data_IF_930900159622
#
_entry.id   IF_930900159622
#
_cell.length_a   1.000
_cell.length_b   1.000
_cell.length_c   1.000
_cell.angle_alpha   90.00
_cell.angle_beta   90.00
_cell.angle_gamma   90.00
#
_symmetry.space_group_name_H-M   'P 1'
#
loop_
_entity.id
_entity.type
_entity.pdbx_description
1 polymer ?
#
# COMPACT_ATOMS: atom_id res chain seq x y z
N UNK A 1 -12.10 26.88 33.56
CA UNK A 1 -11.32 27.57 35.24
C UNK A 1 -10.67 27.65 34.79
N UNK A 2 -9.74 28.54 33.42
CA UNK A 2 -8.80 29.41 33.08
C UNK A 2 -8.62 30.75 33.28
N UNK A 3 -9.07 31.32 32.95
CA UNK A 3 -9.47 32.92 32.81
C UNK A 3 -9.55 33.53 34.37
N UNK A 4 -10.10 32.58 35.51
CA UNK A 4 -9.67 33.91 36.77
C UNK A 4 -8.24 33.69 37.14
N UNK A 5 -7.58 32.64 37.18
CA UNK A 5 -5.92 32.82 37.18
C UNK A 5 -5.53 33.39 36.60
N UNK A 6 -5.74 33.65 34.97
CA UNK A 6 -5.03 34.20 33.92
C UNK A 6 -4.95 36.09 34.62
N UNK A 7 -6.13 36.41 35.12
CA UNK A 7 -6.56 37.67 35.50
C UNK A 7 -5.72 38.23 37.06
N UNK A 8 -5.93 36.69 38.08
CA UNK A 8 -5.11 37.19 39.20
C UNK A 8 -3.47 36.85 38.79
N UNK A 9 -2.91 36.43 37.94
CA UNK A 9 -1.91 36.43 37.60
C UNK A 9 -0.87 37.74 36.77
N UNK A 10 -1.79 38.85 36.07
CA UNK A 10 -1.38 39.68 35.44
C UNK A 10 -2.07 40.82 36.66
N UNK A 11 -2.76 40.77 37.46
CA UNK A 11 -2.76 41.77 38.63
C UNK A 11 -1.68 41.96 39.46
N UNK A 12 -0.94 40.46 39.52
CA UNK A 12 0.40 40.43 40.46
C UNK A 12 1.44 41.06 39.88
N UNK A 13 1.95 40.87 38.81
CA UNK A 13 2.80 40.72 38.18
C UNK A 13 3.27 41.65 37.25
N UNK A 14 1.90 42.20 36.96
CA UNK A 14 1.68 43.25 35.64
C UNK A 14 2.45 42.81 34.33
N UNK A 15 2.14 41.66 34.15
CA UNK A 15 2.59 40.61 32.54
C UNK A 15 2.73 38.92 32.79
N UNK A 16 2.08 38.83 31.65
CA UNK A 16 1.48 37.56 31.28
C UNK A 16 2.84 36.83 30.66
N UNK A 17 3.00 35.53 31.30
CA UNK A 17 4.14 34.77 31.04
C UNK A 17 3.77 34.26 29.15
N UNK A 18 4.81 34.54 28.06
CA UNK A 18 4.79 34.77 27.06
C UNK A 18 4.82 32.72 26.24
N UNK A 19 4.83 32.25 26.96
CA UNK A 19 4.52 30.68 26.52
C UNK A 19 3.86 29.91 27.52
N UNK A 20 3.91 29.20 27.36
CA UNK A 20 3.40 27.48 28.33
C UNK A 20 4.25 26.83 29.14
N UNK A 21 4.79 27.74 30.00
CA UNK A 21 5.55 26.67 30.73
C UNK A 21 5.01 25.72 31.58
N UNK A 22 5.13 24.24 30.84
CA UNK A 22 4.98 23.18 31.78
C UNK A 22 6.07 23.03 33.25
N UNK A 23 5.66 23.32 34.48
CA UNK A 23 5.92 23.07 35.60
C UNK A 23 7.11 21.82 35.23
N UNK A 24 8.20 21.28 35.42
CA UNK A 24 9.40 20.54 34.98
C UNK A 24 9.47 19.40 35.61
N UNK A 25 8.52 19.41 36.87
CA UNK A 25 8.42 18.42 38.09
C UNK A 25 6.68 18.22 38.13
N UNK A 26 6.63 16.80 37.74
CA UNK A 26 5.03 16.70 37.52
C UNK A 26 4.75 16.05 38.97
N UNK A 27 5.86 15.39 39.56
CA UNK A 27 5.64 14.82 40.62
C UNK A 27 6.86 14.93 41.72
N UNK A 28 5.67 14.94 42.89
CA UNK A 28 6.45 15.48 44.48
C UNK A 28 8.00 14.55 44.56
N UNK A 29 9.03 14.98 45.16
CA UNK A 29 10.29 14.16 45.86
C UNK A 29 9.73 12.77 46.72
N UNK A 30 8.73 13.26 47.25
CA UNK A 30 7.55 12.26 48.39
C UNK A 30 7.00 11.03 47.68
N UNK A 31 6.41 11.87 46.48
CA UNK A 31 5.62 10.64 45.19
C UNK A 31 7.19 9.65 44.46
N UNK A 32 8.20 10.11 44.43
CA UNK A 32 9.02 9.39 44.03
C UNK A 32 9.57 8.56 45.01
N UNK A 33 10.09 8.97 46.00
CA UNK A 33 10.14 8.26 46.94
C UNK A 33 9.57 6.38 47.25
N UNK A 34 8.23 7.44 47.92
CA UNK A 34 7.02 6.44 47.55
C UNK A 34 7.34 4.80 46.60
N UNK A 35 6.88 5.82 45.40
CA UNK A 35 7.00 4.92 44.04
C UNK A 35 8.26 3.83 44.31
N UNK A 36 9.29 4.27 44.67
CA UNK A 36 10.52 3.64 44.29
C UNK A 36 10.37 2.43 45.88
N UNK A 37 10.25 2.74 47.01
CA UNK A 37 9.95 1.74 48.36
C UNK A 37 9.09 0.69 47.76
N UNK A 38 7.79 0.91 47.38
CA UNK A 38 7.45 -0.02 46.93
C UNK A 38 7.83 -0.51 45.78
N UNK A 39 8.65 -0.55 44.69
CA UNK A 39 9.28 -1.45 43.72
C UNK A 39 10.52 -2.33 44.60
N UNK A 40 11.05 -1.39 45.72
CA UNK A 40 12.01 -2.37 46.58
C UNK A 40 11.49 -3.51 47.11
N UNK A 41 10.35 -3.47 47.38
CA UNK A 41 9.26 -4.13 48.14
C UNK A 41 8.90 -5.32 47.81
N UNK A 42 8.04 -5.06 46.37
CA UNK A 42 7.73 -5.64 45.73
C UNK A 42 8.24 -6.48 44.55
N UNK A 43 9.55 -7.53 44.21
CA UNK A 43 10.44 -7.87 43.48
C UNK A 43 10.71 -7.15 43.14
N UNK A 44 10.75 -5.77 42.43
CA UNK A 44 11.63 -4.87 41.53
C UNK A 44 10.57 -5.07 40.56
N UNK A 45 9.27 -5.46 40.14
CA UNK A 45 8.19 -5.52 39.42
C UNK A 45 7.33 -4.41 38.84
N UNK A 46 7.79 -3.28 37.78
CA UNK A 46 7.41 -2.15 37.66
C UNK A 46 6.05 -1.93 37.00
N UNK A 47 5.58 -3.43 36.68
CA UNK A 47 3.69 -3.62 36.46
C UNK A 47 2.98 -3.44 37.87
N UNK A 48 3.73 -3.35 38.83
CA UNK A 48 2.93 -4.29 40.34
C UNK A 48 3.23 -2.73 40.39
N UNK A 49 3.85 -2.27 40.93
CA UNK A 49 3.96 -0.89 41.79
C UNK A 49 3.20 0.36 40.98
N UNK A 50 2.78 0.00 39.34
CA UNK A 50 1.68 0.83 38.44
C UNK A 50 0.90 0.43 39.02
N UNK A 51 0.44 -0.27 38.97
CA UNK A 51 -1.12 -1.11 39.55
C UNK A 51 -1.83 -1.21 40.80
N UNK A 52 -0.60 -0.65 41.83
CA UNK A 52 -0.84 -0.65 43.10
C UNK A 52 -1.18 1.27 43.22
N UNK A 53 -0.19 1.90 42.88
CA UNK A 53 -0.34 2.85 43.40
C UNK A 53 -1.14 4.36 42.19
N UNK A 54 -1.15 3.38 41.03
CA UNK A 54 -1.92 4.56 39.65
C UNK A 54 -1.43 5.61 39.12
N UNK A 55 -0.14 5.99 39.30
CA UNK A 55 0.93 7.13 39.19
C UNK A 55 2.55 6.41 39.56
N UNK A 56 3.37 6.48 39.23
CA UNK A 56 3.94 7.47 37.76
C UNK A 56 3.60 6.67 36.05
N UNK A 57 3.85 7.16 35.20
CA UNK A 57 4.27 6.39 33.76
C UNK A 57 4.98 5.48 33.47
N UNK A 58 5.10 4.24 33.07
CA UNK A 58 5.93 3.06 33.31
C UNK A 58 7.52 3.79 32.67
N UNK A 59 7.47 4.63 31.63
CA UNK A 59 8.82 5.28 31.41
C UNK A 59 9.64 6.11 32.57
N UNK A 60 8.89 7.17 32.96
CA UNK A 60 9.36 7.99 34.30
C UNK A 60 9.80 6.80 35.13
N UNK A 61 9.06 5.73 36.26
CA UNK A 61 9.77 5.05 37.05
C UNK A 61 10.90 4.18 36.12
N UNK A 62 10.54 3.71 34.94
CA UNK A 62 12.08 3.22 34.53
C UNK A 62 13.51 4.06 34.25
N UNK A 63 12.77 5.49 34.16
CA UNK A 63 14.43 6.62 34.27
C UNK A 63 14.44 7.02 35.75
N UNK A 64 13.87 6.61 36.78
CA UNK A 64 13.78 7.01 38.14
C UNK A 64 15.03 5.72 38.44
N UNK A 65 14.21 4.55 38.25
CA UNK A 65 15.43 3.32 38.69
C UNK A 65 16.59 3.55 38.52
N UNK A 66 16.88 3.91 36.68
CA UNK A 66 17.89 4.05 36.40
C UNK A 66 18.65 5.25 36.72
N UNK A 67 18.77 6.20 37.71
CA UNK A 67 19.10 7.10 38.23
C UNK A 67 19.25 6.49 39.96
N UNK A 68 18.89 5.94 39.92
CA UNK A 68 18.85 5.66 41.36
C UNK A 68 19.67 4.19 42.05
N UNK A 69 19.22 3.34 40.54
CA UNK A 69 20.03 2.09 40.92
C UNK A 69 20.63 1.55 39.11
N UNK A 70 21.97 1.93 39.30
CA UNK A 70 22.78 1.64 37.80
C UNK A 70 23.01 0.56 37.83
N UNK A 71 23.27 -0.13 38.67
CA UNK A 71 23.41 -1.69 38.64
C UNK A 71 22.15 -2.52 37.88
N UNK A 72 21.03 -2.32 38.23
CA UNK A 72 19.80 -2.82 37.57
C UNK A 72 19.39 -2.17 36.57
N UNK A 73 19.60 -0.77 36.16
CA UNK A 73 19.63 -0.29 34.14
C UNK A 73 20.55 -0.58 33.93
N UNK A 74 21.49 -1.31 33.91
CA UNK A 74 22.00 -2.39 32.91
C UNK A 74 21.80 -4.02 33.25
N UNK A 75 21.09 -4.01 32.18
CA UNK A 75 19.64 -5.04 31.51
C UNK A 75 20.81 -5.88 31.16
N UNK A 76 21.61 -6.62 31.59
CA UNK A 76 22.24 -7.70 30.53
C UNK A 76 21.25 -7.99 29.44
N UNK A 77 21.37 -7.41 28.11
CA UNK A 77 20.52 -8.09 27.03
C UNK A 77 21.43 -9.38 26.92
N UNK A 78 20.97 -10.23 26.62
CA UNK A 78 21.57 -11.80 27.45
C UNK A 78 22.45 -12.06 25.44
N UNK A 79 23.63 -12.03 25.68
CA UNK A 79 24.16 -11.99 24.68
C UNK A 79 23.97 -13.75 24.53
N UNK A 80 22.89 -13.99 23.56
CA UNK A 80 22.98 -15.56 23.25
C UNK A 80 24.27 -16.06 23.41
N UNK A 81 24.58 -17.04 24.12
CA UNK A 81 26.14 -17.57 24.46
C UNK A 81 25.85 -18.66 23.27
N UNK A 82 27.10 -18.12 22.00
CA UNK A 82 26.71 -18.62 20.72
C UNK A 82 27.11 -17.53 19.33
N UNK A 83 27.02 -16.43 19.75
CA UNK A 83 27.36 -14.97 19.01
C UNK A 83 28.64 -14.97 19.21
N UNK A 84 29.66 -15.81 18.15
CA UNK A 84 30.91 -15.53 17.85
C UNK A 84 31.16 -14.34 17.67
N UNK A 85 31.65 -12.84 17.92
CA UNK A 85 32.09 -11.70 17.07
C UNK A 85 32.91 -12.37 16.08
N UNK A 86 32.31 -12.58 15.04
CA UNK A 86 32.54 -13.51 13.73
C UNK A 86 33.36 -11.90 12.85
N UNK A 87 34.60 -12.09 12.54
CA UNK A 87 35.40 -10.81 11.41
C UNK A 87 34.78 -10.97 10.25
N UNK A 88 34.40 -9.82 9.68
CA UNK A 88 33.26 -9.32 8.12
C UNK A 88 34.15 -9.78 7.16
N UNK A 89 35.29 -10.60 7.33
CA UNK A 89 35.70 -10.57 6.62
C UNK A 89 35.37 -12.69 5.90
N UNK A 90 35.43 -13.15 7.26
CA UNK A 90 34.69 -14.45 7.02
C UNK A 90 33.32 -14.60 6.75
N UNK A 91 32.49 -13.67 7.18
CA UNK A 91 31.33 -13.23 6.43
C UNK A 91 30.91 -13.28 5.51
N UNK A 92 31.71 -12.63 4.66
CA UNK A 92 31.81 -12.08 3.58
C UNK A 92 32.09 -13.60 2.35
N UNK A 93 33.38 -14.01 2.65
CA UNK A 93 34.09 -15.09 2.04
C UNK A 93 32.84 -16.33 1.86
N UNK A 94 32.18 -16.45 3.56
CA UNK A 94 30.95 -17.33 3.48
C UNK A 94 30.15 -17.24 2.78
N UNK A 95 29.66 -16.11 2.47
CA UNK A 95 28.37 -15.80 1.28
C UNK A 95 28.93 -15.77 0.33
N UNK A 96 30.47 -15.38 -0.23
CA UNK A 96 30.81 -15.73 -1.73
C UNK A 96 30.64 -17.26 -1.76
N UNK A 97 31.00 -17.72 -1.27
CA UNK A 97 31.19 -19.88 -1.35
C UNK A 97 29.49 -20.22 -1.54
N UNK A 98 28.87 -19.58 -0.55
CA UNK A 98 27.33 -20.09 -0.95
C UNK A 98 26.91 -19.28 -2.02
N UNK A 99 27.24 -18.51 -2.70
CA UNK A 99 26.77 -17.99 -4.15
C UNK A 99 27.47 -18.39 -4.85
N UNK A 100 28.63 -18.85 -5.12
CA UNK A 100 29.31 -19.49 -6.07
C UNK A 100 28.72 -21.09 -6.32
N UNK A 101 28.03 -21.76 -5.62
CA UNK A 101 27.58 -23.05 -5.41
C UNK A 101 28.47 -24.31 -4.89
N UNK A 102 29.82 -24.09 -5.04
CA UNK A 102 30.92 -24.67 -4.62
C UNK A 102 30.47 -26.04 -3.35
N UNK A 103 29.06 -25.66 -2.95
CA UNK A 103 28.98 -26.81 -2.05
C UNK A 103 27.49 -26.92 -1.43
N UNK A 104 27.19 -27.39 -0.69
CA UNK A 104 25.66 -27.80 0.00
C UNK A 104 25.90 -26.81 1.12
N UNK A 105 25.23 -25.74 1.50
CA UNK A 105 24.96 -24.88 2.56
C UNK A 105 25.36 -25.50 3.68
N UNK A 106 25.15 -26.72 3.88
CA UNK A 106 25.46 -27.54 5.31
C UNK A 106 26.73 -27.91 5.71
N UNK A 107 27.81 -28.21 4.47
CA UNK A 107 29.37 -28.37 4.55
C UNK A 107 29.98 -27.12 4.84
N UNK A 108 29.54 -25.97 4.07
CA UNK A 108 30.17 -24.86 4.20
C UNK A 108 29.70 -24.24 6.38
N UNK A 109 28.64 -24.49 6.43
CA UNK A 109 28.10 -24.13 7.85
C UNK A 109 28.80 -25.28 8.69
N UNK A 110 29.48 -26.26 8.90
CA UNK A 110 30.45 -26.69 9.19
C UNK A 110 32.00 -26.46 9.25
N UNK A 111 32.36 -26.12 7.97
CA UNK A 111 33.52 -25.42 8.12
C UNK A 111 34.01 -24.52 8.79
N UNK A 112 32.93 -23.47 8.66
CA UNK A 112 32.98 -21.44 9.61
C UNK A 112 32.64 -22.32 11.01
N UNK A 113 32.05 -23.35 11.14
CA UNK A 113 31.93 -23.51 12.61
C UNK A 113 30.34 -22.60 13.02
N UNK A 114 29.90 -22.53 12.32
CA UNK A 114 28.43 -21.75 12.00
C UNK A 114 27.12 -22.87 11.90
N UNK A 115 25.70 -22.28 12.59
CA UNK A 115 24.70 -22.62 12.31
C UNK A 115 24.12 -22.60 10.75
N UNK A 116 23.58 -23.79 9.91
CA UNK A 116 22.67 -22.87 8.40
C UNK A 116 22.36 -21.94 8.39
N UNK A 117 21.37 -21.70 9.29
CA UNK A 117 20.51 -20.42 9.51
C UNK A 117 21.32 -19.43 9.70
N UNK A 118 22.18 -18.96 10.09
CA UNK A 118 23.47 -17.65 10.34
C UNK A 118 23.76 -17.56 9.17
N UNK A 119 24.14 -18.49 8.41
CA UNK A 119 24.78 -18.35 7.12
C UNK A 119 23.65 -17.62 5.85
N UNK A 120 22.33 -17.87 6.12
CA UNK A 120 21.55 -17.17 5.56
C UNK A 120 20.80 -16.25 5.56
N UNK A 121 21.45 -15.65 7.52
CA UNK A 121 21.17 -14.37 8.27
C UNK A 121 21.93 -13.42 7.45
N UNK A 122 23.40 -14.10 7.20
CA UNK A 122 24.54 -13.24 6.60
C UNK A 122 24.19 -13.21 5.38
N UNK A 123 24.02 -13.55 4.45
CA UNK A 123 23.23 -13.73 3.58
C UNK A 123 22.76 -12.51 2.89
N UNK A 124 21.65 -12.51 3.72
CA UNK A 124 20.15 -11.84 3.58
C UNK A 124 20.64 -10.33 4.58
N UNK A 125 21.65 -9.98 5.02
CA UNK A 125 22.40 -8.72 5.72
C UNK A 125 23.38 -8.06 4.73
N UNK A 126 23.65 -9.02 4.15
CA UNK A 126 25.30 -8.40 2.89
C UNK A 126 24.37 -8.28 1.37
N UNK A 127 23.34 -9.02 0.82
CA UNK A 127 23.03 -8.76 -0.28
C UNK A 127 21.34 -8.25 -0.26
N UNK A 128 21.05 -7.85 1.09
CA UNK A 128 19.62 -7.46 1.46
C UNK A 128 18.44 -9.37 1.61
N UNK A 129 17.75 -9.09 1.90
CA UNK A 129 16.35 -9.91 1.84
C UNK A 129 15.76 -10.32 0.93
N UNK A 130 16.67 -11.16 -0.05
CA UNK A 130 15.82 -11.64 -1.00
C UNK A 130 14.34 -12.49 -0.59
N UNK A 131 13.71 -11.58 -1.11
CA UNK A 131 12.49 -12.15 -1.59
C UNK A 131 12.50 -13.57 -1.52
N UNK A 132 11.84 -14.71 -0.90
CA UNK A 132 12.40 -16.22 -1.20
C UNK A 132 12.04 -16.70 -2.18
N UNK A 133 12.46 -17.03 -3.73
CA UNK A 133 11.68 -17.31 -5.03
C UNK A 133 10.51 -17.79 -5.03
N UNK A 134 9.31 -17.40 -4.52
CA UNK A 134 8.33 -17.92 -4.29
C UNK A 134 8.20 -19.88 -5.30
N UNK A 135 8.37 -20.19 -3.86
CA UNK A 135 8.95 -21.81 -4.57
C UNK A 135 7.63 -22.43 -5.14
N UNK A 136 7.61 -22.62 -6.21
CA UNK A 136 6.21 -23.30 -7.09
C UNK A 136 5.15 -22.34 -7.45
N UNK A 137 5.80 -21.20 -8.54
CA UNK A 137 4.60 -21.52 -10.03
C UNK A 137 5.92 -22.19 -11.17
N UNK A 138 5.71 -23.19 -10.96
CA UNK A 138 5.59 -24.24 -12.69
C UNK A 138 5.05 -23.26 -13.16
N UNK A 139 5.71 -22.51 -13.99
CA UNK A 139 4.74 -21.83 -15.58
C UNK A 139 4.94 -23.49 -15.98
N UNK A 140 4.38 -24.07 -16.28
CA UNK A 140 4.15 -25.17 -17.04
C UNK A 140 3.85 -23.77 -18.63
N UNK A 141 4.94 -24.30 -19.32
CA UNK A 141 4.76 -23.52 -20.24
C UNK A 141 3.20 -23.91 -21.02
N UNK A 142 2.64 -23.63 -21.00
CA UNK A 142 1.24 -24.50 -21.84
C UNK A 142 1.64 -25.18 -23.04
N UNK A 143 1.61 -26.39 -23.37
CA UNK A 143 2.02 -27.48 -24.69
C UNK A 143 1.57 -26.18 -25.72
N UNK A 144 2.69 -26.83 -27.10
CA UNK A 144 2.85 -25.85 -28.15
C UNK A 144 1.41 -25.89 -28.50
N UNK A 145 0.51 -26.93 -28.67
CA UNK A 145 -0.75 -27.32 -29.35
C UNK A 145 -1.85 -26.19 -28.35
N UNK A 146 -1.90 -26.29 -27.17
CA UNK A 146 -2.51 -24.87 -26.01
C UNK A 146 -2.27 -23.45 -26.91
N UNK A 147 -1.51 -23.35 -27.12
CA UNK A 147 -0.96 -21.87 -27.06
C UNK A 147 -1.28 -21.98 -28.88
N UNK A 148 -0.99 -22.71 -29.86
CA UNK A 148 -1.54 -22.70 -31.36
C UNK A 148 -3.14 -22.37 -31.03
N UNK A 149 -4.06 -23.09 -30.89
CA UNK A 149 -5.32 -23.06 -30.45
C UNK A 149 -5.64 -21.97 -29.65
N UNK A 150 -5.28 -21.05 -29.11
CA UNK A 150 -5.26 -19.83 -28.34
C UNK A 150 -4.89 -18.99 -29.48
N UNK A 151 -3.81 -19.02 -30.12
CA UNK A 151 -3.40 -17.69 -31.16
C UNK A 151 -4.81 -17.73 -32.22
N UNK A 152 -5.28 -19.17 -32.68
CA UNK A 152 -6.68 -19.39 -33.86
C UNK A 152 -7.34 -18.01 -32.64
N UNK A 153 -7.61 -18.52 -31.46
CA UNK A 153 -8.88 -17.80 -30.97
C UNK A 153 -9.26 -17.07 -31.09
N UNK A 154 -7.82 -16.12 -30.81
CA UNK A 154 -7.30 -14.73 -30.77
C UNK A 154 -7.97 -14.11 -32.20
N UNK A 155 -7.10 -14.68 -32.91
CA UNK A 155 -7.56 -14.19 -34.92
C UNK A 155 -8.62 -14.26 -35.07
N UNK A 156 -9.45 -15.55 -34.86
CA UNK A 156 -10.65 -15.30 -34.83
C UNK A 156 -11.52 -13.75 -34.33
N UNK A 157 -11.23 -13.60 -33.48
CA UNK A 157 -12.12 -12.89 -32.33
C UNK A 157 -11.37 -11.42 -33.06
N UNK A 158 -10.40 -11.33 -33.26
CA UNK A 158 -10.25 -10.36 -34.08
C UNK A 158 -10.19 -9.73 -35.64
N UNK A 159 -11.08 -11.17 -36.00
CA UNK A 159 -11.81 -10.75 -37.45
C UNK A 159 -12.88 -10.60 -37.76
N UNK A 160 -13.64 -10.98 -36.61
CA UNK A 160 -14.93 -10.89 -35.93
C UNK A 160 -15.49 -9.37 -35.73
N UNK A 161 -14.95 -8.83 -34.76
CA UNK A 161 -14.43 -7.87 -34.34
C UNK A 161 -14.23 -6.43 -35.83
N UNK A 162 -13.28 -6.95 -36.44
CA UNK A 162 -13.28 -5.89 -37.62
C UNK A 162 -14.05 -6.27 -38.44
N UNK A 163 -14.72 -7.55 -38.56
CA UNK A 163 -16.33 -7.42 -39.39
C UNK A 163 -17.62 -6.60 -39.29
N UNK A 164 -17.94 -6.91 -37.83
CA UNK A 164 -18.47 -5.70 -37.28
C UNK A 164 -18.27 -4.51 -36.85
N UNK A 165 -17.59 -4.14 -37.16
CA UNK A 165 -16.77 -3.05 -36.96
C UNK A 165 -17.10 -1.87 -38.72
N UNK A 166 -17.14 -2.95 -39.17
CA UNK A 166 -17.21 -2.74 -40.80
C UNK A 166 -18.89 -2.14 -40.74
N UNK A 167 -19.54 -3.13 -40.76
CA UNK A 167 -21.28 -3.39 -40.47
C UNK A 167 -21.18 -2.10 -39.72
N UNK A 168 -21.20 -1.97 -38.50
CA UNK A 168 -21.63 -0.84 -37.81
C UNK A 168 -21.24 0.72 -38.19
N UNK A 169 -20.23 0.43 -38.01
CA UNK A 169 -19.38 2.08 -38.45
C UNK A 169 -19.42 2.72 -39.36
N UNK A 170 -19.62 1.95 -40.28
CA UNK A 170 -19.94 2.53 -41.94
C UNK A 170 -18.86 3.80 -42.30
N UNK A 171 -17.89 4.00 -41.67
CA UNK A 171 -16.52 4.95 -41.97
C UNK A 171 -15.75 4.36 -43.04
N UNK A 172 -15.98 4.74 -44.50
CA UNK A 172 -15.38 4.38 -45.74
C UNK A 172 -13.94 4.58 -45.42
N UNK A 173 -13.01 4.78 -44.30
CA UNK A 173 -11.61 5.16 -43.83
C UNK A 173 -11.10 3.98 -43.15
N UNK A 174 -10.31 3.06 -43.45
CA UNK A 174 -9.73 1.91 -42.60
C UNK A 174 -9.53 1.78 -41.13
N UNK A 175 -10.59 0.92 -40.65
CA UNK A 175 -11.14 0.82 -39.38
C UNK A 175 -10.20 0.71 -38.13
N UNK A 176 -9.25 1.90 -37.93
CA UNK A 176 -8.34 1.77 -36.92
C UNK A 176 -8.92 1.64 -35.25
N UNK A 177 -9.22 0.10 -34.84
CA UNK A 177 -9.67 -0.31 -33.41
C UNK A 177 -9.52 0.79 -32.12
N UNK A 178 -8.44 1.55 -32.34
CA UNK A 178 -7.57 2.71 -31.49
C UNK A 178 -8.56 3.97 -31.60
N UNK A 179 -8.80 4.31 -32.83
CA UNK A 179 -9.77 5.50 -33.21
C UNK A 179 -10.80 5.34 -33.09
N UNK A 180 -11.40 4.32 -32.66
CA UNK A 180 -12.70 4.02 -32.01
C UNK A 180 -13.21 5.15 -30.91
N UNK A 181 -14.50 6.05 -30.58
CA UNK A 181 -14.68 6.20 -29.64
C UNK A 181 -15.38 5.26 -29.03
N UNK A 182 -15.30 5.64 -27.49
CA UNK A 182 -15.80 4.15 -26.78
C UNK A 182 -17.05 4.12 -26.92
N UNK A 183 -18.18 5.06 -27.38
CA UNK A 183 -19.76 4.56 -27.40
C UNK A 183 -19.12 3.78 -28.66
N UNK A 184 -18.94 3.79 -29.50
CA UNK A 184 -18.78 3.04 -30.84
C UNK A 184 -18.13 1.75 -30.30
N UNK A 185 -17.17 1.76 -29.80
CA UNK A 185 -16.42 0.41 -28.59
C UNK A 185 -17.29 -0.04 -28.00
N UNK A 186 -18.67 0.38 -27.48
CA UNK A 186 -19.40 -0.44 -26.51
C UNK A 186 -20.91 -1.05 -27.43
N UNK A 187 -20.98 -0.33 -28.61
CA UNK A 187 -21.91 -1.61 -29.54
C UNK A 187 -21.13 -2.38 -30.07
N UNK A 188 -20.10 -2.28 -29.95
CA UNK A 188 -19.26 -3.37 -30.88
C UNK A 188 -19.79 -5.02 -30.04
N UNK A 189 -19.14 -3.78 -28.44
CA UNK A 189 -18.83 -5.19 -27.57
C UNK A 189 -20.55 -5.90 -27.14
N UNK A 190 -21.29 -4.93 -27.72
CA UNK A 190 -23.33 -5.16 -27.00
C UNK A 190 -23.45 -6.42 -28.53
N UNK A 191 -22.87 -6.52 -29.53
CA UNK A 191 -23.29 -6.81 -31.16
C UNK A 191 -22.88 -8.25 -30.89
N UNK A 192 -21.19 -8.40 -29.57
CA UNK A 192 -20.32 -9.58 -29.89
C UNK A 192 -20.17 -10.07 -28.76
N UNK A 193 -20.90 -9.84 -27.67
CA UNK A 193 -21.27 -10.28 -26.11
C UNK A 193 -21.77 -11.94 -26.52
N UNK A 194 -22.69 -12.14 -27.53
CA UNK A 194 -23.28 -13.38 -27.52
C UNK A 194 -22.35 -14.59 -28.14
N UNK A 195 -21.33 -14.18 -28.48
CA UNK A 195 -20.40 -14.99 -29.00
C UNK A 195 -18.83 -15.47 -28.25
N UNK A 196 -18.77 -13.92 -27.84
CA UNK A 196 -17.43 -13.69 -27.20
C UNK A 196 -17.28 -13.96 -25.72
N UNK A 197 -16.44 -13.87 -24.68
CA UNK A 197 -17.10 -13.24 -23.10
C UNK A 197 -16.29 -11.89 -23.03
N UNK A 198 -17.17 -11.13 -22.14
CA UNK A 198 -17.12 -9.49 -21.75
C UNK A 198 -15.46 -9.16 -21.65
N UNK A 199 -14.70 -10.23 -20.93
CA UNK A 199 -13.21 -9.93 -20.41
C UNK A 199 -12.33 -9.43 -22.29
N UNK A 200 -12.81 -10.13 -23.06
CA UNK A 200 -11.56 -10.99 -23.90
C UNK A 200 -12.10 -9.50 -24.80
N UNK A 201 -13.55 -8.97 -25.42
CA UNK A 201 -13.93 -8.34 -26.28
C UNK A 201 -13.41 -6.94 -25.19
N UNK A 202 -13.13 -6.29 -24.10
CA UNK A 202 -12.87 -5.23 -23.04
C UNK A 202 -11.31 -5.29 -23.70
N UNK A 203 -10.89 -6.60 -23.51
CA UNK A 203 -9.18 -6.44 -23.70
C UNK A 203 -8.58 -5.77 -24.66
N UNK A 204 -9.65 -6.75 -26.12
CA UNK A 204 -9.12 -6.46 -27.04
C UNK A 204 -9.16 -5.04 -27.83
N UNK A 205 -10.68 -4.37 -27.17
CA UNK A 205 -10.66 -2.73 -27.63
C UNK A 205 -10.14 -1.88 -27.13
N UNK A 206 -9.48 -2.65 -26.09
CA UNK A 206 -8.82 -1.48 -24.75
C UNK A 206 -9.53 -0.78 -24.05
N UNK A 207 -10.59 -1.18 -23.58
CA UNK A 207 -11.70 -0.43 -23.39
C UNK A 207 -12.05 -1.18 -21.72
N UNK A 208 -11.98 0.26 -21.06
CA UNK A 208 -11.87 -0.21 -19.33
C UNK A 208 -13.68 -0.61 -18.96
N UNK A 209 -13.45 -1.56 -18.41
CA UNK A 209 -15.22 -2.01 -17.65
C UNK A 209 -15.62 -1.17 -17.09
N UNK A 210 -15.31 0.20 -16.72
CA UNK A 210 -16.55 1.31 -16.19
C UNK A 210 -16.89 2.09 -17.08
N UNK A 211 -16.12 2.09 -18.09
CA UNK A 211 -16.23 2.89 -19.28
C UNK A 211 -17.53 2.37 -20.54
N UNK A 212 -17.34 0.82 -20.08
CA UNK A 212 -18.68 -0.02 -21.31
C UNK A 212 -19.54 0.67 -20.33
N UNK A 213 -19.52 -0.20 -18.77
CA UNK A 213 -20.95 -0.03 -17.87
C UNK A 213 -22.00 1.70 -18.03
N UNK A 214 -21.22 2.57 -18.33
CA UNK A 214 -21.54 3.95 -18.15
C UNK A 214 -21.84 4.26 -19.58
N UNK A 215 -21.21 3.93 -20.33
CA UNK A 215 -21.62 3.88 -21.89
C UNK A 215 -22.95 3.10 -22.44
N UNK A 216 -22.49 1.76 -22.07
CA UNK A 216 -23.98 1.35 -21.99
C UNK A 216 -25.42 1.82 -21.13
N UNK A 217 -24.83 2.05 -19.83
CA UNK A 217 -26.37 2.63 -19.07
C UNK A 217 -26.66 3.30 -19.94
N UNK A 218 -25.82 5.42 -20.31
CA UNK A 218 -25.98 5.56 -21.28
C UNK A 218 -27.30 5.95 -22.35
N UNK A 219 -27.00 4.66 -22.84
CA UNK A 219 -27.62 4.05 -23.81
C UNK A 219 -28.99 3.98 -23.99
N UNK A 220 -29.20 3.25 -22.39
CA UNK A 220 -30.93 2.79 -22.31
C UNK A 220 -31.34 4.21 -21.58
N UNK A 221 -30.57 5.20 -21.46
CA UNK A 221 -31.70 6.20 -20.46
C UNK A 221 -31.75 7.22 -22.19
N UNK A 222 -32.99 6.88 -21.54
CA UNK A 222 -33.63 8.76 -22.71
C UNK A 222 -33.39 9.47 -22.61
N UNK A 223 -33.03 10.59 -23.64
CA UNK A 223 -32.42 11.68 -23.12
C UNK A 223 -33.55 12.78 -22.81
N UNK A 224 -32.77 13.39 -21.58
CA UNK A 224 -33.93 14.20 -20.82
C UNK A 224 -34.36 15.19 -21.36
N UNK A 225 -33.90 15.72 -22.20
CA UNK A 225 -33.66 17.05 -23.25
C UNK A 225 -34.17 16.81 -24.69
N UNK A 226 -34.53 16.02 -24.91
CA UNK A 226 -35.28 15.87 -26.48
C UNK A 226 -36.39 16.40 -26.84
N UNK A 227 -37.04 16.62 -25.78
CA UNK A 227 -38.56 17.78 -26.32
C UNK A 227 -37.87 19.30 -26.22
N UNK A 228 -36.99 19.16 -25.47
CA UNK A 228 -35.98 21.07 -24.97
C UNK A 228 -35.46 20.91 -26.99
N UNK A 229 -34.61 19.79 -26.94
CA UNK A 229 -33.83 19.98 -28.28
C UNK A 229 -35.09 19.74 -29.56
N UNK A 230 -36.08 19.53 -29.55
CA UNK A 230 -36.84 19.41 -30.80
C UNK A 230 -37.27 20.87 -30.90
N UNK A 231 -37.84 21.74 -30.08
CA UNK A 231 -38.23 23.36 -29.73
C UNK A 231 -37.16 23.97 -30.00
N UNK A 232 -35.71 23.70 -30.04
CA UNK A 232 -34.64 24.60 -30.39
C UNK A 232 -34.59 24.18 -31.62
N UNK A 233 -34.27 22.78 -32.70
CA UNK A 233 -34.68 22.70 -33.92
C UNK A 233 -35.35 23.18 -34.76
N UNK A 234 -37.09 22.99 -34.32
CA UNK A 234 -38.27 23.77 -34.76
C UNK A 234 -37.28 25.21 -35.00
N UNK A 235 -37.10 26.10 -33.88
CA UNK A 235 -37.02 27.37 -33.81
C UNK A 235 -35.91 27.73 -34.78
N UNK A 236 -34.98 26.77 -35.06
CA UNK A 236 -33.73 27.29 -35.89
C UNK A 236 -34.32 27.44 -36.92
N UNK A 237 -34.91 26.31 -37.68
CA UNK A 237 -35.18 26.05 -38.87
C UNK A 237 -36.39 26.95 -39.31
N UNK A 238 -37.38 27.81 -38.60
CA UNK A 238 -38.50 28.68 -38.34
C UNK A 238 -37.49 29.80 -38.85
N UNK A 239 -36.44 30.21 -38.34
CA UNK A 239 -35.64 31.32 -38.36
C UNK A 239 -34.99 31.42 -39.26
N UNK A 240 -34.80 30.66 -40.70
CA UNK A 240 -33.81 30.19 -41.84
C UNK A 240 -32.62 30.02 -41.44
N UNK A 241 -31.96 29.36 -40.18
CA UNK A 241 -31.25 29.27 -39.61
C UNK A 241 -29.96 30.05 -39.97
N UNK A 242 -30.75 31.28 -39.34
CA UNK A 242 -29.80 33.19 -39.20
C UNK A 242 -29.08 32.76 -38.20
N UNK A 243 -30.02 32.25 -37.23
CA UNK A 243 -28.92 32.44 -35.85
C UNK A 243 -28.39 31.09 -35.73
N UNK A 244 -26.94 31.69 -35.00
CA UNK A 244 -25.91 30.55 -34.34
C UNK A 244 -26.36 30.30 -33.17
N UNK A 245 -25.38 28.85 -32.53
CA UNK A 245 -26.00 28.50 -31.15
C UNK A 245 -25.57 29.52 -29.98
N UNK A 246 -24.78 30.54 -29.86
CA UNK A 246 -24.86 31.67 -29.10
C UNK A 246 -25.98 32.06 -29.04
N UNK A 247 -26.96 31.92 -29.63
CA UNK A 247 -28.21 32.94 -29.55
C UNK A 247 -29.40 31.93 -29.12
N UNK A 248 -29.30 30.33 -29.17
CA UNK A 248 -30.36 29.79 -28.87
C UNK A 248 -30.21 28.96 -27.51
#
# INVERSE_FOLDING_TARGET
KSLKSWHLEYEQRRDLRAGYARSKQVYSAEQKKLAMDHYLSHDRCVAATLRALGYPSRGTLTDWIREQCPEIGKCRAGRVAGSIPQSLAVKQASVIELCSREGSARMLAQKVGVSRPMLYKWKNQLLGREVPASMKRHEKRAPEHERSNLEKQVESLRRDILAKANELVKKGMGIDLQLLSNPEKTTLVDALKQTYALPELLSALRLARSSYFYHRARLLVTDRYVVARRVMADIFECNYRCYGYHRM
#
